data_IF_600996110306
#
_entry.id   IF_600996110306
#
_cell.length_a   1.000
_cell.length_b   1.000
_cell.length_c   1.000
_cell.angle_alpha   90.00
_cell.angle_beta   90.00
_cell.angle_gamma   90.00
#
_symmetry.space_group_name_H-M   'P 1'
#
loop_
_entity.id
_entity.type
_entity.pdbx_description
1 polymer ?
#
# COMPACT_ATOMS: atom_id res chain seq x y z
N UNK A 1 43.50 -50.86 6.69
CA UNK A 1 42.72 -50.58 7.20
C UNK A 1 42.18 -48.93 7.21
N UNK A 2 43.17 -48.09 8.14
CA UNK A 2 43.23 -46.67 8.04
C UNK A 2 43.32 -45.83 7.02
N UNK A 3 43.91 -46.00 6.17
CA UNK A 3 43.87 -45.26 4.52
C UNK A 3 43.03 -45.91 3.47
N UNK A 4 41.92 -46.66 4.10
CA UNK A 4 40.53 -46.58 3.14
C UNK A 4 39.51 -46.07 3.72
N UNK A 5 39.31 -46.19 4.70
CA UNK A 5 38.58 -45.40 6.16
C UNK A 5 38.67 -43.50 5.58
N UNK A 6 40.05 -43.12 5.67
CA UNK A 6 40.61 -42.08 4.83
C UNK A 6 39.47 -41.79 3.70
N UNK A 7 39.92 -42.47 2.59
CA UNK A 7 39.55 -42.36 1.28
C UNK A 7 37.94 -42.13 0.74
N UNK A 8 37.52 -42.94 1.81
CA UNK A 8 35.72 -43.36 1.91
C UNK A 8 35.40 -42.36 2.23
N UNK A 9 35.94 -41.69 3.76
CA UNK A 9 35.27 -40.39 4.06
C UNK A 9 35.44 -39.19 3.40
N UNK A 10 36.28 -38.74 3.03
CA UNK A 10 36.71 -37.86 1.46
C UNK A 10 35.65 -38.07 0.56
N UNK A 11 35.33 -38.97 -0.01
CA UNK A 11 34.53 -39.31 -1.26
C UNK A 11 33.28 -38.94 -0.93
N UNK A 12 32.46 -39.22 0.67
CA UNK A 12 31.48 -38.54 0.84
C UNK A 12 30.91 -37.40 1.17
N UNK A 13 32.20 -36.63 1.66
CA UNK A 13 32.27 -35.41 1.80
C UNK A 13 32.49 -34.70 0.04
N UNK A 14 32.72 -35.46 -0.76
CA UNK A 14 32.63 -34.43 -1.91
C UNK A 14 31.07 -34.84 -2.45
N UNK A 15 30.90 -36.27 -2.44
CA UNK A 15 29.51 -36.64 -2.71
C UNK A 15 28.13 -35.04 -2.13
N UNK A 16 28.09 -35.67 -1.04
CA UNK A 16 27.67 -34.20 -0.41
C UNK A 16 27.67 -32.98 -0.89
N UNK A 17 29.07 -32.31 -0.94
CA UNK A 17 29.49 -31.06 -1.16
C UNK A 17 28.69 -30.90 -2.86
N UNK A 18 28.90 -31.70 -3.58
CA UNK A 18 28.20 -31.92 -4.79
C UNK A 18 26.58 -31.72 -4.72
N UNK A 19 26.12 -32.60 -4.29
CA UNK A 19 24.93 -32.23 -3.72
C UNK A 19 24.23 -31.23 -3.32
N UNK A 20 25.09 -30.48 -2.00
CA UNK A 20 24.71 -29.54 -1.31
C UNK A 20 24.48 -28.29 -2.46
N UNK A 21 25.82 -28.21 -3.59
CA UNK A 21 25.53 -26.87 -4.65
C UNK A 21 25.01 -27.32 -5.97
N UNK A 22 24.30 -28.48 -5.79
CA UNK A 22 23.73 -28.77 -7.07
C UNK A 22 22.31 -28.11 -6.45
N UNK A 23 21.82 -28.49 -5.27
CA UNK A 23 20.47 -28.15 -4.23
C UNK A 23 20.04 -26.67 -4.56
N UNK A 24 21.51 -25.93 -4.05
CA UNK A 24 21.29 -24.40 -3.98
C UNK A 24 21.37 -23.76 -5.27
N UNK A 25 21.61 -23.98 -6.46
CA UNK A 25 21.77 -23.55 -8.30
C UNK A 25 20.17 -23.92 -8.35
N UNK A 26 19.42 -25.03 -7.55
CA UNK A 26 18.34 -25.42 -8.23
C UNK A 26 17.36 -24.63 -7.70
N UNK A 27 17.60 -24.34 -6.39
CA UNK A 27 16.48 -23.40 -5.70
C UNK A 27 17.22 -21.56 -6.22
N UNK A 28 17.91 -21.34 -6.75
CA UNK A 28 18.14 -20.18 -7.31
C UNK A 28 17.58 -19.83 -8.85
N UNK A 29 17.32 -21.07 -9.30
CA UNK A 29 16.77 -21.41 -10.25
C UNK A 29 15.44 -21.29 -10.48
N UNK A 30 14.96 -22.03 -9.34
CA UNK A 30 13.01 -22.07 -9.27
C UNK A 30 12.82 -20.83 -9.00
N UNK A 31 13.58 -20.12 -7.88
CA UNK A 31 13.30 -18.58 -7.78
C UNK A 31 13.18 -17.79 -8.06
N UNK A 32 14.38 -17.67 -9.43
CA UNK A 32 14.34 -16.89 -10.66
C UNK A 32 13.51 -17.30 -11.50
N UNK A 33 12.61 -18.13 -11.76
CA UNK A 33 11.49 -18.11 -12.62
C UNK A 33 10.30 -17.96 -12.64
N UNK A 34 10.04 -18.81 -10.89
CA UNK A 34 8.51 -18.19 -10.32
C UNK A 34 8.86 -16.84 -10.09
N UNK A 35 9.77 -16.16 -9.95
CA UNK A 35 9.81 -14.63 -9.62
C UNK A 35 9.42 -14.04 -11.31
N UNK A 36 9.57 -14.52 -12.45
CA UNK A 36 9.91 -13.85 -13.79
C UNK A 36 8.48 -14.44 -13.97
N UNK A 37 7.52 -15.29 -13.72
CA UNK A 37 6.19 -16.16 -14.42
C UNK A 37 5.18 -15.09 -13.50
N UNK A 38 5.34 -14.93 -12.23
CA UNK A 38 5.03 -13.74 -11.48
C UNK A 38 4.50 -12.65 -11.51
N UNK A 39 5.66 -12.19 -12.16
CA UNK A 39 5.78 -10.41 -12.82
C UNK A 39 5.11 -11.06 -13.92
N UNK A 40 4.72 -11.58 -15.19
CA UNK A 40 4.42 -11.96 -16.01
C UNK A 40 2.85 -11.15 -16.25
N UNK A 41 2.54 -12.75 -14.95
CA UNK A 41 1.52 -12.53 -14.89
C UNK A 41 0.38 -11.19 -14.07
N UNK A 42 1.46 -10.78 -13.25
CA UNK A 42 0.78 -9.40 -12.45
C UNK A 42 0.87 -8.45 -13.84
N UNK A 43 2.02 -8.26 -15.00
CA UNK A 43 1.79 -7.65 -16.03
C UNK A 43 0.59 -7.44 -16.64
N UNK A 44 0.41 -8.71 -17.11
CA UNK A 44 -0.92 -9.03 -17.85
C UNK A 44 -1.82 -8.54 -17.28
N UNK A 45 -2.21 -8.77 -15.86
CA UNK A 45 -3.71 -8.67 -15.48
C UNK A 45 -3.28 -6.95 -15.17
N UNK A 46 -2.50 -6.28 -14.83
CA UNK A 46 -2.49 -4.89 -14.65
C UNK A 46 -2.21 -4.29 -16.06
N UNK A 47 -2.19 -4.75 -17.13
CA UNK A 47 -2.48 -3.98 -18.92
C UNK A 47 -4.01 -4.25 -19.30
N UNK A 48 -4.43 -5.68 -19.09
CA UNK A 48 -6.28 -5.68 -19.13
C UNK A 48 -7.07 -4.74 -18.58
N UNK A 49 -6.58 -4.60 -17.10
CA UNK A 49 -6.95 -3.24 -16.11
C UNK A 49 -7.10 -1.91 -16.39
N UNK A 50 -5.70 -1.76 -17.23
CA UNK A 50 -5.58 -0.23 -17.88
C UNK A 50 -6.37 -0.21 -19.20
N UNK A 51 -6.30 -1.19 -20.07
CA UNK A 51 -6.75 -1.72 -21.47
C UNK A 51 -8.52 -1.17 -20.94
N UNK A 52 -8.82 -1.55 -20.41
CA UNK A 52 -10.36 -1.44 -20.25
C UNK A 52 -10.58 0.10 -19.25
N UNK A 53 -10.01 0.49 -18.55
CA UNK A 53 -10.37 1.75 -18.31
C UNK A 53 -10.35 2.69 -19.24
N UNK A 54 -8.98 2.37 -20.27
CA UNK A 54 -8.97 3.15 -21.69
C UNK A 54 -10.19 2.94 -22.83
N UNK A 55 -10.58 2.19 -22.62
CA UNK A 55 -11.97 1.79 -23.56
C UNK A 55 -13.22 2.25 -22.79
N UNK A 56 -13.19 2.25 -21.89
CA UNK A 56 -14.43 3.30 -21.26
C UNK A 56 -14.75 4.45 -21.60
N UNK A 57 -13.56 5.04 -22.42
CA UNK A 57 -14.27 6.26 -22.89
C UNK A 57 -13.58 7.60 -21.93
N UNK A 58 -14.04 9.10 -22.57
CA UNK A 58 -13.72 10.03 -21.56
C UNK A 58 -15.09 10.01 -20.24
N UNK A 59 -14.82 9.92 -19.37
CA UNK A 59 -16.27 10.45 -18.06
C UNK A 59 -17.59 11.39 -18.68
N UNK A 60 -18.30 10.44 -19.10
CA UNK A 60 -19.92 11.61 -19.46
C UNK A 60 -19.86 11.84 -18.38
N UNK A 61 -20.61 13.45 -18.45
CA UNK A 61 -20.79 13.98 -16.87
C UNK A 61 -22.27 13.36 -16.78
N UNK A 62 -22.59 12.22 -15.86
CA UNK A 62 -23.62 11.56 -16.24
C UNK A 62 -24.32 11.84 -14.41
N UNK A 63 -25.82 12.00 -14.72
CA UNK A 63 -26.30 12.13 -13.15
C UNK A 63 -26.42 11.12 -12.18
N UNK A 64 -25.38 10.08 -12.71
CA UNK A 64 -25.36 9.09 -11.14
C UNK A 64 -24.57 9.87 -10.43
N UNK A 65 -25.75 9.73 -9.51
CA UNK A 65 -25.69 10.14 -8.03
C UNK A 65 -24.82 9.55 -7.49
N UNK A 66 -23.44 9.35 -7.61
CA UNK A 66 -22.62 8.23 -6.67
C UNK A 66 -23.21 8.44 -5.29
N UNK A 67 -23.98 7.66 -5.12
CA UNK A 67 -24.20 7.40 -3.51
C UNK A 67 -23.27 6.95 -2.27
N UNK A 68 -22.06 7.18 -2.42
CA UNK A 68 -20.97 7.14 -1.41
C UNK A 68 -21.65 7.06 -0.36
N UNK A 69 -21.27 6.05 0.60
CA UNK A 69 -21.89 5.55 1.86
C UNK A 69 -20.63 5.87 2.69
N UNK A 70 -20.52 6.80 3.57
CA UNK A 70 -19.20 6.89 4.66
C UNK A 70 -19.49 4.99 5.28
N UNK A 71 -18.69 4.49 5.29
CA UNK A 71 -17.97 3.42 5.87
C UNK A 71 -18.23 3.00 7.40
N UNK A 72 -17.52 4.02 8.05
CA UNK A 72 -16.98 4.17 9.45
C UNK A 72 -18.02 4.22 10.35
N UNK A 73 -18.00 3.40 11.35
CA UNK A 73 -19.25 2.94 12.55
C UNK A 73 -19.01 4.17 13.18
N UNK A 74 -20.36 4.60 14.10
CA UNK A 74 -20.09 5.73 14.80
C UNK A 74 -19.24 5.72 16.18
N UNK A 75 -19.06 4.62 16.72
CA UNK A 75 -18.00 4.52 17.55
C UNK A 75 -16.40 4.88 17.25
N UNK A 76 -16.39 4.32 16.12
CA UNK A 76 -14.77 3.76 15.49
C UNK A 76 -14.62 5.43 15.61
N UNK A 77 -16.04 6.37 14.38
CA UNK A 77 -15.69 7.96 14.14
C UNK A 77 -15.66 8.92 15.48
N UNK A 78 -16.13 8.66 16.52
CA UNK A 78 -15.78 9.31 17.77
C UNK A 78 -14.62 8.89 18.36
N UNK A 79 -14.10 7.69 18.42
CA UNK A 79 -12.69 7.60 18.95
C UNK A 79 -11.48 8.17 18.18
N UNK A 80 -11.46 8.07 16.72
CA UNK A 80 -10.59 9.00 16.01
C UNK A 80 -10.82 10.14 16.17
N UNK A 81 -11.81 10.61 15.93
CA UNK A 81 -12.07 12.67 16.21
C UNK A 81 -11.61 12.94 17.66
N UNK A 82 -11.78 12.22 18.76
CA UNK A 82 -11.44 12.39 20.17
C UNK A 82 -9.68 11.83 20.12
N UNK A 83 -9.10 11.22 18.93
CA UNK A 83 -7.82 11.04 19.41
C UNK A 83 -7.36 12.23 18.90
N UNK A 84 -7.31 12.07 17.75
CA UNK A 84 -6.75 13.72 16.84
C UNK A 84 -7.22 14.91 16.82
N UNK A 85 -8.30 15.10 18.19
CA UNK A 85 -9.05 16.47 18.59
C UNK A 85 -9.29 16.84 17.42
N UNK A 86 -9.66 16.58 15.91
CA UNK A 86 -9.93 16.89 14.77
C UNK A 86 -10.73 18.27 14.88
N UNK A 87 -12.08 18.57 15.86
CA UNK A 87 -12.94 19.63 15.69
C UNK A 87 -11.84 20.92 16.20
N UNK A 88 -10.76 20.21 16.59
CA UNK A 88 -9.93 22.01 16.79
C UNK A 88 -9.06 22.28 15.70
N UNK A 89 -8.92 21.79 14.26
CA UNK A 89 -8.37 21.49 13.03
C UNK A 89 -8.77 22.60 12.12
N UNK A 90 -10.31 22.77 12.32
CA UNK A 90 -11.29 23.79 11.54
C UNK A 90 -12.51 24.45 12.47
N UNK A 91 -12.58 25.23 11.78
CA UNK A 91 -13.92 26.42 12.73
C UNK A 91 -15.50 25.28 12.40
N UNK A 92 -16.06 25.50 13.00
CA UNK A 92 -18.03 24.96 13.09
C UNK A 92 -18.02 25.62 11.68
N UNK A 93 -18.13 26.74 11.47
CA UNK A 93 -18.23 28.16 10.25
C UNK A 93 -18.14 27.18 8.95
N UNK A 94 -17.17 26.80 8.88
CA UNK A 94 -16.21 25.76 8.17
C UNK A 94 -17.03 25.38 7.04
N UNK A 95 -16.56 25.04 5.76
CA UNK A 95 -17.85 25.00 4.79
C UNK A 95 -17.21 23.62 4.60
N UNK A 96 -17.50 22.22 3.77
CA UNK A 96 -17.01 20.78 3.83
C UNK A 96 -15.42 20.61 3.65
N UNK A 97 -15.37 21.68 2.19
CA UNK A 97 -13.89 21.90 1.41
C UNK A 97 -12.95 21.87 2.54
N UNK A 98 -12.90 23.45 3.23
CA UNK A 98 -12.48 24.02 4.37
C UNK A 98 -11.47 23.28 5.06
N UNK A 99 -12.71 22.01 5.66
CA UNK A 99 -13.03 21.13 6.77
C UNK A 99 -11.87 20.16 6.28
N UNK A 100 -12.39 19.71 4.97
CA UNK A 100 -11.29 18.60 4.08
C UNK A 100 -10.09 19.43 4.04
N UNK A 101 -9.90 20.59 3.92
CA UNK A 101 -8.62 20.88 3.70
C UNK A 101 -7.59 20.86 4.81
N UNK A 102 -8.12 21.46 5.74
CA UNK A 102 -7.57 21.34 7.11
C UNK A 102 -6.99 19.75 7.34
N UNK A 103 -8.19 19.14 7.58
CA UNK A 103 -7.69 17.44 7.93
C UNK A 103 -6.61 16.96 7.00
N UNK A 104 -6.76 17.77 5.52
CA UNK A 104 -5.48 16.73 4.90
C UNK A 104 -4.43 18.02 4.63
N UNK A 105 -4.13 19.03 5.11
CA UNK A 105 -3.21 19.73 5.65
C UNK A 105 -2.61 19.30 7.11
N UNK A 106 -3.34 19.22 8.17
CA UNK A 106 -2.99 18.00 9.46
C UNK A 106 -2.25 16.93 9.09
N UNK A 107 -2.87 16.21 7.99
CA UNK A 107 -1.78 14.61 7.91
C UNK A 107 -0.58 14.84 6.93
N UNK A 108 -0.49 16.05 6.01
CA UNK A 108 0.86 16.08 5.32
C UNK A 108 2.10 16.96 5.71
N UNK A 109 1.29 18.06 6.62
CA UNK A 109 2.05 18.72 8.03
C UNK A 109 2.83 18.28 8.99
N UNK A 110 2.47 16.95 9.26
CA UNK A 110 3.10 16.25 10.59
C UNK A 110 3.91 15.13 9.94
N UNK A 111 3.47 14.47 8.79
CA UNK A 111 4.01 12.70 8.20
C UNK A 111 4.25 13.03 7.00
N UNK A 112 5.49 13.24 6.56
CA UNK A 112 6.76 13.05 5.26
C UNK A 112 6.13 12.41 4.41
N UNK A 113 6.49 12.63 3.18
CA UNK A 113 5.97 11.86 1.78
C UNK A 113 7.42 10.91 1.61
N UNK A 114 7.09 9.63 1.66
CA UNK A 114 8.54 8.75 1.25
C UNK A 114 7.44 7.26 1.40
N UNK A 115 8.53 6.11 0.23
CA UNK A 115 8.42 5.03 0.77
C UNK A 115 8.72 4.37 1.87
N UNK A 116 7.95 3.61 2.39
CA UNK A 116 8.21 2.61 3.42
C UNK A 116 9.33 1.52 3.29
N UNK A 117 10.08 1.36 3.90
CA UNK A 117 10.64 -0.14 4.02
C UNK A 117 10.03 -1.17 4.70
N UNK A 118 9.42 -0.74 5.78
CA UNK A 118 8.61 -1.88 6.29
C UNK A 118 6.96 -1.25 6.13
N UNK A 119 6.24 -2.26 6.08
CA UNK A 119 4.70 -1.95 5.66
C UNK A 119 3.92 -2.21 7.30
N UNK A 120 3.08 -1.22 7.29
CA UNK A 120 2.49 -1.03 8.56
C UNK A 120 1.49 -2.44 8.54
N UNK A 121 1.42 -2.97 9.73
CA UNK A 121 -0.20 -3.87 9.97
C UNK A 121 -1.26 -3.22 9.88
N UNK A 122 -1.51 -2.41 10.82
CA UNK A 122 -2.73 -1.88 11.08
C UNK A 122 -2.80 -0.52 9.97
N UNK A 123 -3.87 -0.63 9.46
CA UNK A 123 -3.59 0.59 8.38
C UNK A 123 -4.66 0.76 8.40
N UNK A 124 -5.29 1.22 10.04
CA UNK A 124 -6.36 2.50 10.23
C UNK A 124 -5.75 3.68 10.46
N UNK A 125 -6.18 4.91 10.94
CA UNK A 125 -5.90 6.25 11.03
C UNK A 125 -5.13 6.34 12.47
N UNK A 126 -5.52 5.43 13.34
CA UNK A 126 -4.95 5.61 14.60
C UNK A 126 -3.37 4.57 14.76
N UNK A 127 -3.55 3.34 13.86
CA UNK A 127 -2.39 2.85 14.11
C UNK A 127 -1.28 2.89 12.98
N UNK A 128 -1.58 3.81 11.92
CA UNK A 128 -0.97 4.26 10.85
C UNK A 128 0.05 5.84 12.17
N UNK A 129 -0.89 6.18 12.41
CA UNK A 129 -0.29 7.24 13.27
C UNK A 129 0.76 6.78 14.22
N UNK A 130 0.65 5.39 15.07
CA UNK A 130 1.47 5.28 16.20
C UNK A 130 2.82 4.45 15.15
N UNK A 131 2.22 3.96 13.89
CA UNK A 131 3.18 3.32 13.42
C UNK A 131 4.59 4.41 13.09
N UNK A 132 3.96 6.06 12.88
CA UNK A 132 4.85 7.23 12.44
C UNK A 132 5.88 7.30 13.82
N UNK A 133 5.47 7.15 14.93
CA UNK A 133 5.94 7.22 15.99
C UNK A 133 7.33 6.53 16.23
N UNK A 134 6.65 5.11 16.04
CA UNK A 134 7.22 4.24 16.54
C UNK A 134 8.45 3.59 15.70
N UNK A 135 7.92 3.35 14.09
CA UNK A 135 8.78 2.32 13.19
C UNK A 135 9.56 3.81 11.92
N UNK A 136 8.68 4.09 11.28
CA UNK A 136 8.86 5.03 10.33
C UNK A 136 7.98 6.33 10.27
N UNK A 137 8.62 7.86 10.50
CA UNK A 137 7.86 8.97 10.28
C UNK A 137 7.70 9.06 9.24
N UNK A 138 7.26 8.30 8.17
CA UNK A 138 6.75 8.59 6.68
C UNK A 138 5.70 7.92 5.95
N UNK A 139 4.48 8.42 5.34
CA UNK A 139 4.27 7.70 4.16
C UNK A 139 4.10 8.05 2.76
N UNK A 140 3.47 6.67 1.81
CA UNK A 140 3.40 6.74 0.06
C UNK A 140 2.16 7.57 0.36
N UNK A 141 1.82 7.94 -0.91
CA UNK A 141 0.36 8.40 -1.11
C UNK A 141 -0.73 7.67 -0.40
N UNK A 142 -0.43 5.84 -0.93
CA UNK A 142 -1.53 5.36 -0.58
C UNK A 142 -1.59 5.09 1.17
N UNK A 143 -0.76 5.50 2.12
CA UNK A 143 -1.18 5.70 3.73
C UNK A 143 -1.58 6.98 3.87
N UNK A 144 -1.05 8.13 3.08
CA UNK A 144 -1.60 9.30 3.50
C UNK A 144 -2.96 9.12 3.26
N UNK A 145 -3.56 8.63 1.67
CA UNK A 145 -4.71 8.40 1.21
C UNK A 145 -5.97 7.91 2.12
N UNK A 146 -5.27 6.61 2.88
CA UNK A 146 -6.01 5.42 3.62
C UNK A 146 -6.26 6.81 4.82
N UNK A 147 -5.41 7.26 5.70
CA UNK A 147 -5.66 7.64 6.49
C UNK A 147 -6.32 9.34 6.56
N UNK A 148 -6.03 9.83 5.62
CA UNK A 148 -6.65 11.33 5.26
C UNK A 148 -8.29 10.51 5.19
N UNK A 149 -8.65 10.07 4.51
CA UNK A 149 -9.55 9.12 4.01
C UNK A 149 -10.90 8.92 5.60
N UNK A 150 -10.11 8.15 6.49
CA UNK A 150 -10.50 7.77 7.95
C UNK A 150 -11.03 8.97 8.57
N UNK A 151 -9.99 10.43 8.51
CA UNK A 151 -9.95 11.31 9.43
C UNK A 151 -11.31 11.89 9.08
N UNK A 152 -11.60 12.47 7.49
CA UNK A 152 -12.74 12.91 7.20
C UNK A 152 -13.59 11.79 7.14
N UNK A 153 -13.91 10.74 7.03
CA UNK A 153 -15.02 10.10 7.24
C UNK A 153 -15.31 9.89 8.70
N UNK A 154 -14.36 9.59 10.00
CA UNK A 154 -14.41 10.06 10.98
C UNK A 154 -15.64 11.50 11.42
N UNK A 155 -15.50 12.88 10.59
CA UNK A 155 -16.07 14.04 10.53
C UNK A 155 -17.36 13.96 9.85
N UNK A 156 -17.82 12.49 9.43
CA UNK A 156 -18.74 13.12 8.53
C UNK A 156 -18.74 13.57 7.36
N UNK A 157 -17.39 13.79 6.85
CA UNK A 157 -17.29 13.97 5.03
C UNK A 157 -17.07 12.84 4.74
N UNK A 158 -17.65 12.68 3.40
CA UNK A 158 -18.19 11.83 2.64
C UNK A 158 -16.68 11.64 1.68
N UNK A 159 -16.01 10.47 1.84
CA UNK A 159 -14.58 10.67 1.32
C UNK A 159 -14.18 9.38 0.66
N UNK A 160 -13.42 9.32 -0.93
CA UNK A 160 -12.85 7.84 -1.06
C UNK A 160 -11.55 8.18 -1.45
N UNK A 161 -10.26 7.36 -1.94
CA UNK A 161 -9.44 7.22 -2.22
C UNK A 161 -9.19 6.34 -3.33
N UNK A 162 -8.64 7.15 -4.33
CA UNK A 162 -8.55 6.18 -5.57
C UNK A 162 -7.47 6.33 -6.17
N UNK A 163 -6.86 5.38 -7.11
CA UNK A 163 -5.84 4.73 -7.71
C UNK A 163 -5.75 5.38 -8.84
N UNK A 164 -4.88 7.16 -9.13
CA UNK A 164 -4.78 7.27 -10.60
C UNK A 164 -3.48 6.23 -11.54
N UNK A 165 -4.10 5.91 -12.56
CA UNK A 165 -2.87 4.92 -12.98
C UNK A 165 -2.11 6.10 -14.15
N UNK A 166 -0.91 5.75 -14.28
CA UNK A 166 -0.16 6.77 -15.81
C UNK A 166 -0.83 6.47 -16.99
N UNK A 167 -0.82 7.63 -17.88
CA UNK A 167 -1.10 7.13 -18.81
C UNK A 167 -0.35 6.09 -19.97
N UNK A 168 0.91 6.50 -19.80
CA UNK A 168 1.67 5.22 -20.57
C UNK A 168 1.57 3.97 -19.63
N UNK A 169 1.11 2.80 -20.09
CA UNK A 169 1.09 1.43 -20.30
C UNK A 169 2.32 0.67 -19.36
N UNK A 170 3.59 1.31 -19.83
CA UNK A 170 4.48 0.97 -19.37
C UNK A 170 5.49 1.59 -18.22
N UNK A 171 4.43 2.49 -17.89
CA UNK A 171 4.65 3.25 -16.26
C UNK A 171 3.93 2.66 -15.20
N UNK A 172 4.64 2.21 -14.38
CA UNK A 172 4.22 1.13 -13.19
C UNK A 172 3.66 2.10 -11.78
N UNK A 173 4.09 3.21 -12.04
CA UNK A 173 4.12 4.31 -11.30
C UNK A 173 2.41 4.38 -10.79
N UNK A 174 1.95 4.70 -9.71
CA UNK A 174 0.54 4.80 -9.60
C UNK A 174 0.74 5.71 -8.30
N UNK A 175 -0.32 6.49 -8.32
CA UNK A 175 -0.54 8.03 -7.07
C UNK A 175 -2.30 7.48 -6.82
N UNK A 176 -2.11 7.92 -5.33
CA UNK A 176 -3.20 7.71 -4.90
C UNK A 176 -3.72 8.68 -4.04
N UNK A 177 -4.96 9.67 -4.45
CA UNK A 177 -5.59 10.72 -4.02
C UNK A 177 -6.65 10.34 -3.38
N UNK A 178 -7.27 11.60 -2.68
CA UNK A 178 -8.40 11.43 -2.16
C UNK A 178 -9.92 12.18 -3.10
N UNK A 179 -10.88 11.67 -3.01
CA UNK A 179 -12.09 12.58 -3.75
C UNK A 179 -12.87 12.56 -2.43
N UNK A 180 -13.23 13.95 -2.23
CA UNK A 180 -14.53 14.60 -1.25
C UNK A 180 -15.24 15.26 -2.23
#
# INVERSE_FOLDING_TARGET
MKKFLRIFFKTIVYILAVIGLLTILFLVAVNKVGYSIGLNIADKQYNEYVDSLRSAGPYKNDTVNLNMRITIDSLRAAEIKEYFQLDTLYSVEDDTWHKALAIGKFVTNNIPHANQKEYPQNVDAIGLWEYTKSVEPAFNCRLHSIMTFELLSSVGIKARYITCLPQDVNDRDCHVVNEV
#
